data_IF_065079980947
#
_entry.id   IF_065079980947
#
_cell.length_a   1.000
_cell.length_b   1.000
_cell.length_c   1.000
_cell.angle_alpha   90.00
_cell.angle_beta   90.00
_cell.angle_gamma   90.00
#
_symmetry.space_group_name_H-M   'P 1'
#
loop_
_entity.id
_entity.type
_entity.pdbx_description
1 polymer ?
#
# COMPACT_ATOMS: atom_id res chain seq x y z
N UNK A 1 24.21 33.36 27.79
CA UNK A 1 24.11 32.99 29.28
C UNK A 1 21.93 32.91 30.57
N UNK A 2 22.41 31.76 30.31
CA UNK A 2 20.75 31.37 30.98
C UNK A 2 20.40 31.18 32.68
N UNK A 3 19.79 32.12 32.73
CA UNK A 3 19.97 32.30 34.56
C UNK A 3 18.68 31.24 34.72
N UNK A 4 18.57 30.43 35.56
CA UNK A 4 17.81 29.55 36.38
C UNK A 4 16.39 29.96 35.81
N UNK A 5 15.82 28.88 35.65
CA UNK A 5 14.21 29.39 34.81
C UNK A 5 13.91 29.56 36.27
N UNK A 6 12.66 30.24 36.58
CA UNK A 6 12.07 30.44 37.64
C UNK A 6 10.75 29.31 37.61
N UNK A 7 10.24 28.91 38.80
CA UNK A 7 9.36 27.72 38.64
C UNK A 7 8.46 28.22 37.92
N UNK A 8 7.79 29.54 38.46
CA UNK A 8 6.43 29.99 38.29
C UNK A 8 6.68 30.49 36.55
N UNK A 9 7.72 30.46 36.12
CA UNK A 9 7.79 30.74 34.39
C UNK A 9 7.43 29.35 33.42
N UNK A 10 8.12 28.24 34.41
CA UNK A 10 7.89 27.09 33.96
C UNK A 10 6.31 26.52 33.86
N UNK A 11 6.50 27.00 34.73
CA UNK A 11 4.24 26.55 35.17
C UNK A 11 3.34 27.89 34.31
N UNK A 12 4.01 28.25 33.48
CA UNK A 12 3.45 29.00 32.78
C UNK A 12 3.54 28.88 30.82
N UNK A 13 4.50 27.77 30.68
CA UNK A 13 4.69 27.39 29.60
C UNK A 13 3.96 26.88 29.12
N UNK A 14 3.43 26.69 27.22
CA UNK A 14 2.87 26.25 26.51
C UNK A 14 2.88 25.28 26.43
N UNK A 15 4.17 24.50 26.05
CA UNK A 15 5.02 23.41 26.01
C UNK A 15 4.93 22.64 27.08
N UNK A 16 4.43 22.87 28.24
CA UNK A 16 4.31 22.05 29.48
C UNK A 16 2.59 21.74 29.82
N UNK A 17 2.06 22.98 29.15
CA UNK A 17 0.67 22.47 29.02
C UNK A 17 0.15 21.22 28.25
N UNK A 18 0.73 21.72 27.17
CA UNK A 18 0.75 20.53 25.93
C UNK A 18 0.68 19.74 26.66
N UNK A 19 2.51 18.82 26.62
CA UNK A 19 2.97 17.56 27.45
C UNK A 19 1.68 16.85 28.61
N UNK A 20 1.29 17.80 29.73
CA UNK A 20 0.73 17.62 30.77
C UNK A 20 -0.88 17.07 30.25
N UNK A 21 -1.56 17.75 29.12
CA UNK A 21 -2.93 17.63 28.51
C UNK A 21 -2.88 16.34 27.76
N UNK A 22 -1.84 16.32 26.70
CA UNK A 22 -1.35 15.25 26.27
C UNK A 22 -1.18 13.81 26.65
N UNK A 23 -0.24 13.93 27.72
CA UNK A 23 0.08 12.98 28.51
C UNK A 23 -0.99 12.43 29.62
N UNK A 24 -1.83 13.13 30.21
CA UNK A 24 -2.98 12.67 30.68
C UNK A 24 -4.15 12.19 29.23
N UNK A 25 -4.47 12.77 28.09
CA UNK A 25 -4.81 11.71 26.85
C UNK A 25 -4.26 10.62 27.11
N UNK A 26 -3.31 10.40 26.91
CA UNK A 26 -2.63 9.23 26.83
C UNK A 26 -2.91 8.30 27.65
N UNK A 27 -2.88 8.82 29.22
CA UNK A 27 -2.98 8.06 30.34
C UNK A 27 -4.29 7.51 30.23
N UNK A 28 -5.38 8.79 30.36
CA UNK A 28 -6.68 8.26 30.23
C UNK A 28 -7.10 7.33 29.11
N UNK A 29 -6.47 7.58 27.85
CA UNK A 29 -6.74 6.33 26.73
C UNK A 29 -6.29 5.02 26.96
N UNK A 30 -4.92 4.71 27.47
CA UNK A 30 -4.40 3.78 27.87
C UNK A 30 -5.35 2.97 29.25
N UNK A 31 -5.62 3.58 30.02
CA UNK A 31 -6.20 2.88 31.05
C UNK A 31 -7.63 2.71 30.66
N UNK A 32 -8.17 3.70 29.82
CA UNK A 32 -10.29 2.84 29.15
C UNK A 32 -9.64 2.08 28.02
N UNK A 33 -8.45 1.91 27.54
CA UNK A 33 -7.97 0.64 27.01
C UNK A 33 -8.14 -0.41 27.69
N UNK A 34 -8.75 -0.97 27.59
CA UNK A 34 -8.90 -2.48 28.65
C UNK A 34 -8.16 -3.45 27.02
N UNK A 35 -7.70 -2.94 26.52
CA UNK A 35 -6.77 -3.98 25.34
C UNK A 35 -5.76 -4.47 26.12
N UNK A 36 -5.30 -5.77 26.46
CA UNK A 36 -4.45 -6.16 26.96
C UNK A 36 -3.06 -5.81 25.96
N UNK A 37 -1.70 -5.26 26.82
CA UNK A 37 -0.75 -4.98 25.02
C UNK A 37 -0.94 -5.68 24.31
N UNK A 38 -1.00 -5.79 23.25
CA UNK A 38 -1.25 -6.69 22.27
C UNK A 38 0.60 -7.09 22.08
N UNK A 39 0.88 -8.31 22.59
CA UNK A 39 2.35 -8.47 21.87
C UNK A 39 2.18 -8.23 20.37
N UNK A 40 2.70 -7.30 20.14
CA UNK A 40 2.24 -6.40 18.68
C UNK A 40 1.85 -6.86 17.53
N UNK A 41 1.04 -6.51 17.30
CA UNK A 41 -0.15 -7.69 16.70
C UNK A 41 0.65 -8.63 15.56
N UNK A 42 1.94 -8.13 15.09
CA UNK A 42 3.01 -8.91 14.75
C UNK A 42 4.29 -10.29 15.50
N UNK A 43 3.95 -10.21 16.69
CA UNK A 43 5.10 -10.78 17.27
C UNK A 43 5.07 -12.09 17.08
N UNK A 44 5.92 -12.60 16.47
CA UNK A 44 5.47 -14.04 16.34
C UNK A 44 6.84 -15.05 17.15
N UNK A 45 5.77 -15.73 17.74
CA UNK A 45 6.50 -16.82 18.78
C UNK A 45 6.53 -17.89 18.29
N UNK A 46 7.67 -18.36 18.54
CA UNK A 46 8.50 -19.68 18.08
C UNK A 46 7.64 -20.43 19.51
N UNK A 47 7.34 -21.78 19.33
CA UNK A 47 6.88 -22.53 20.59
C UNK A 47 8.49 -23.56 20.63
N UNK A 48 8.63 -24.35 22.10
CA UNK A 48 9.77 -25.48 22.03
C UNK A 48 9.60 -26.32 20.89
N UNK A 49 8.93 -26.72 20.61
CA UNK A 49 8.32 -27.54 19.40
C UNK A 49 8.99 -27.13 18.23
N UNK A 50 8.64 -25.89 17.62
CA UNK A 50 8.88 -25.41 16.56
C UNK A 50 10.40 -25.11 16.33
N UNK A 51 11.30 -24.97 17.56
CA UNK A 51 12.15 -24.55 17.79
C UNK A 51 13.58 -25.97 17.46
N UNK A 52 12.79 -26.95 18.46
CA UNK A 52 13.51 -28.56 18.15
C UNK A 52 13.13 -28.83 16.99
N UNK A 53 12.08 -28.48 16.17
CA UNK A 53 12.28 -29.35 14.19
C UNK A 53 13.45 -28.71 13.67
N UNK A 54 13.37 -27.42 13.87
CA UNK A 54 14.50 -26.28 13.06
C UNK A 54 16.17 -27.08 13.43
N UNK A 55 16.14 -27.13 14.89
CA UNK A 55 17.95 -27.68 15.19
C UNK A 55 17.75 -29.30 14.70
N UNK A 56 16.55 -29.75 14.35
CA UNK A 56 16.83 -31.63 14.12
C UNK A 56 16.70 -31.47 12.35
N UNK A 57 16.09 -30.72 12.12
CA UNK A 57 16.59 -30.10 9.98
C UNK A 57 17.62 -29.96 10.37
N UNK A 58 18.62 -28.94 11.06
CA UNK A 58 19.87 -28.87 10.04
C UNK A 58 21.10 -30.29 10.96
N UNK A 59 20.29 -30.45 11.72
CA UNK A 59 21.35 -32.00 12.15
C UNK A 59 20.96 -32.82 11.15
N UNK A 60 19.94 -33.26 10.54
CA UNK A 60 19.93 -34.29 9.81
C UNK A 60 20.37 -34.07 8.62
N UNK A 61 20.55 -32.51 8.36
CA UNK A 61 21.03 -32.16 6.78
C UNK A 61 23.20 -32.20 7.39
N UNK A 62 23.53 -31.75 8.62
CA UNK A 62 24.98 -31.45 8.44
C UNK A 62 25.43 -32.85 9.46
N UNK A 63 24.78 -33.40 10.01
CA UNK A 63 25.45 -34.28 10.97
C UNK A 63 25.88 -34.22 11.95
N UNK A 64 25.48 -32.72 12.68
CA UNK A 64 25.98 -31.79 13.46
C UNK A 64 25.25 -30.88 14.64
N UNK A 65 25.54 -30.65 15.62
CA UNK A 65 24.20 -29.67 16.10
C UNK A 65 24.97 -27.94 15.73
N UNK A 66 23.85 -27.15 15.55
CA UNK A 66 24.40 -25.38 15.18
C UNK A 66 24.98 -24.93 15.75
N UNK A 67 26.15 -24.10 15.65
CA UNK A 67 26.34 -23.02 16.52
C UNK A 67 25.35 -22.09 17.05
N UNK A 68 25.59 -21.31 18.12
CA UNK A 68 24.95 -20.13 18.55
C UNK A 68 24.75 -19.20 17.42
N UNK A 69 25.60 -18.70 16.80
CA UNK A 69 25.71 -18.00 15.61
C UNK A 69 24.80 -18.40 14.13
N UNK A 70 24.54 -19.89 14.41
CA UNK A 70 24.16 -20.49 13.23
C UNK A 70 22.86 -20.62 13.55
N UNK A 71 22.02 -21.02 15.00
CA UNK A 71 21.00 -20.86 15.65
C UNK A 71 20.39 -19.53 15.41
N UNK A 72 20.87 -18.69 15.66
CA UNK A 72 20.23 -17.19 15.74
C UNK A 72 19.94 -17.05 14.17
N UNK A 73 20.63 -17.15 13.32
CA UNK A 73 20.42 -16.99 12.06
C UNK A 73 19.11 -18.09 11.46
N UNK A 74 19.23 -19.18 11.80
CA UNK A 74 18.12 -20.34 11.69
C UNK A 74 16.65 -19.37 12.29
N UNK A 75 16.64 -19.27 13.85
CA UNK A 75 15.30 -18.19 14.27
C UNK A 75 15.34 -17.07 13.38
N UNK A 76 16.46 -16.29 13.20
CA UNK A 76 15.54 -15.02 12.55
C UNK A 76 15.21 -15.35 11.01
N UNK A 77 15.91 -16.25 10.09
CA UNK A 77 15.10 -16.63 9.02
C UNK A 77 13.96 -17.15 9.35
N UNK A 78 13.46 -18.43 9.87
CA UNK A 78 12.39 -18.63 10.41
C UNK A 78 11.25 -17.45 10.59
N UNK A 79 11.74 -16.45 11.70
CA UNK A 79 10.87 -15.31 11.51
C UNK A 79 10.58 -14.12 10.42
N UNK A 80 11.33 -14.72 9.54
CA UNK A 80 11.03 -13.87 8.56
C UNK A 80 10.20 -14.50 7.40
N UNK A 81 10.15 -16.10 7.38
CA UNK A 81 9.13 -16.91 6.64
C UNK A 81 7.88 -16.75 6.92
N UNK A 82 7.29 -16.30 8.37
CA UNK A 82 6.88 -16.55 9.03
C UNK A 82 6.14 -15.12 9.24
N UNK A 83 6.78 -14.07 9.25
CA UNK A 83 6.21 -12.63 8.78
C UNK A 83 5.50 -12.47 7.17
N UNK A 84 6.33 -13.10 6.15
CA UNK A 84 5.78 -12.88 5.32
C UNK A 84 4.59 -13.84 4.41
N UNK A 85 4.61 -14.78 5.30
CA UNK A 85 3.52 -15.94 5.15
C UNK A 85 1.81 -15.30 5.88
N UNK A 86 2.46 -14.48 7.23
CA UNK A 86 1.01 -13.79 8.02
C UNK A 86 0.90 -12.80 6.89
N UNK A 87 1.96 -11.91 6.12
CA UNK A 87 1.40 -10.91 5.37
C UNK A 87 0.50 -11.60 4.20
N UNK A 88 1.26 -12.28 3.19
CA UNK A 88 0.35 -13.03 2.43
C UNK A 88 -0.47 -13.17 2.29
N UNK A 89 -1.08 -13.87 3.89
CA UNK A 89 -2.44 -14.24 3.69
C UNK A 89 -3.55 -12.98 4.34
N UNK A 90 -3.12 -12.05 5.47
CA UNK A 90 -3.82 -10.81 5.33
C UNK A 90 -4.10 -10.36 3.57
N UNK A 91 -3.38 -9.91 2.95
CA UNK A 91 -3.62 -9.51 1.48
C UNK A 91 -4.48 -10.15 0.55
N UNK A 92 -4.39 -11.53 1.47
CA UNK A 92 -5.57 -12.49 0.22
C UNK A 92 -5.00 -13.63 -0.44
N UNK A 93 -3.21 -13.07 -0.79
CA UNK A 93 -2.78 -13.97 -1.93
C UNK A 93 -3.38 -15.34 -1.99
N UNK A 94 -3.49 -16.20 -1.41
CA UNK A 94 -3.67 -17.34 -1.35
C UNK A 94 -4.98 -17.71 -2.41
N UNK A 95 -6.30 -16.42 -2.20
CA UNK A 95 -7.45 -16.88 -2.81
C UNK A 95 -7.29 -16.47 -4.12
N UNK A 96 -8.00 -17.21 -4.95
CA UNK A 96 -8.57 -17.39 -6.43
C UNK A 96 -7.05 -18.14 -7.06
N UNK A 97 -5.71 -18.18 -6.36
CA UNK A 97 -4.87 -18.46 -7.22
C UNK A 97 -4.88 -20.39 -7.57
N UNK A 98 -4.70 -20.42 -8.49
CA UNK A 98 -4.52 -22.04 -9.17
C UNK A 98 -2.96 -22.53 -8.44
N UNK A 99 -2.22 -22.28 -8.45
CA UNK A 99 -0.55 -23.05 -7.98
C UNK A 99 -0.75 -23.21 -6.44
N UNK A 100 -1.34 -22.00 -5.09
CA UNK A 100 -1.74 -22.57 -4.26
C UNK A 100 -2.53 -23.48 -4.16
N UNK A 101 -3.82 -23.43 -4.26
CA UNK A 101 -4.95 -24.39 -4.62
C UNK A 101 -4.22 -25.61 -5.10
N UNK A 102 -3.55 -26.09 -5.73
CA UNK A 102 -2.61 -26.97 -6.42
C UNK A 102 -1.77 -27.53 -5.49
N UNK A 103 -0.80 -26.68 -4.92
CA UNK A 103 0.07 -26.87 -3.69
C UNK A 103 -1.13 -27.49 -2.23
N UNK A 104 -1.95 -27.13 -1.69
CA UNK A 104 -2.81 -27.21 -0.58
C UNK A 104 -3.17 -28.74 -1.27
N UNK A 105 -4.34 -29.13 -2.29
CA UNK A 105 -4.48 -30.30 -2.76
C UNK A 105 -3.30 -31.38 -2.38
N UNK A 106 -2.25 -31.21 -3.32
CA UNK A 106 -0.98 -32.02 -3.28
C UNK A 106 -0.77 -32.23 -1.62
N UNK A 107 -0.70 -31.41 -1.00
CA UNK A 107 -0.65 -31.53 0.66
C UNK A 107 -1.35 -32.67 1.13
N UNK A 108 -2.63 -32.23 1.18
CA UNK A 108 -3.82 -33.06 1.50
C UNK A 108 -3.96 -34.05 0.96
N UNK A 109 -3.64 -34.71 -0.23
CA UNK A 109 -3.72 -35.88 -0.93
C UNK A 109 -2.38 -36.49 -0.48
N UNK A 110 -0.66 -36.26 0.26
CA UNK A 110 0.10 -36.84 0.74
C UNK A 110 -0.40 -37.28 2.26
N UNK A 111 -0.91 -36.80 2.84
CA UNK A 111 -1.58 -36.51 4.16
C UNK A 111 -2.62 -37.90 4.37
N UNK A 112 -3.24 -37.78 3.01
CA UNK A 112 -4.31 -39.08 3.14
C UNK A 112 -3.88 -40.38 2.56
N UNK A 113 -2.83 -40.22 1.46
CA UNK A 113 -1.93 -41.97 1.12
C UNK A 113 -0.92 -41.93 1.78
N UNK A 114 -0.55 -41.05 2.99
CA UNK A 114 0.46 -41.28 4.62
C UNK A 114 -0.46 -42.06 5.44
N UNK A 115 -1.70 -42.10 5.19
CA UNK A 115 -2.43 -42.58 5.92
C UNK A 115 -3.20 -43.59 5.56
N UNK A 116 -3.16 -44.10 3.97
CA UNK A 116 -3.15 -45.46 3.66
C UNK A 116 -1.74 -46.20 2.83
N UNK A 117 -0.70 -45.80 3.09
CA UNK A 117 0.83 -46.56 2.84
C UNK A 117 0.86 -47.38 4.07
N UNK A 118 -0.27 -48.44 4.83
CA UNK A 118 0.47 -49.13 5.60
C UNK A 118 -0.02 -50.55 4.42
N UNK A 119 -0.44 -51.05 3.33
CA UNK A 119 -0.66 -52.02 2.25
C UNK A 119 -0.04 -51.86 1.31
N UNK A 120 0.78 -52.79 0.94
CA UNK A 120 1.34 -52.94 -0.33
C UNK A 120 1.05 -54.15 -0.85
N UNK A 121 0.75 -53.95 -1.48
CA UNK A 121 -0.39 -55.13 -3.13
C UNK A 121 1.19 -55.81 -3.40
N UNK A 122 0.73 -57.61 -3.57
CA UNK A 122 2.07 -58.08 -4.14
C UNK A 122 1.81 -58.03 -5.82
N UNK A 123 2.78 -58.08 -6.84
CA UNK A 123 2.62 -58.37 -8.10
C UNK A 123 1.68 -58.70 -8.27
N UNK A 124 0.97 -59.77 -8.28
CA UNK A 124 0.54 -60.70 -8.90
C UNK A 124 -0.99 -60.55 -8.91
N UNK A 125 -1.59 -59.65 -7.79
CA UNK A 125 -2.87 -58.77 -7.36
C UNK A 125 -3.01 -57.74 -8.04
N UNK A 126 -1.21 -57.06 -8.33
CA UNK A 126 -1.24 -55.46 -9.65
C UNK A 126 -1.57 -56.19 -10.79
N UNK A 127 -1.19 -57.41 -11.25
CA UNK A 127 -1.03 -57.71 -12.96
C UNK A 127 -2.61 -58.22 -12.80
N UNK A 128 -3.03 -59.08 -12.07
CA UNK A 128 -4.38 -59.11 -12.04
C UNK A 128 -4.92 -57.88 -12.66
N UNK A 129 -5.08 -57.04 -11.67
CA UNK A 129 -5.76 -55.31 -11.77
C UNK A 129 -5.79 -54.77 -12.98
N UNK A 130 -4.43 -54.91 -13.59
CA UNK A 130 -3.80 -54.45 -14.94
C UNK A 130 -4.60 -54.99 -16.01
N UNK A 131 -4.90 -55.95 -16.21
CA UNK A 131 -5.49 -56.87 -16.52
C UNK A 131 -7.07 -56.78 -17.12
N UNK A 132 -7.39 -56.90 -15.73
CA UNK A 132 -9.16 -56.46 -14.90
C UNK A 132 -9.41 -55.11 -15.94
N UNK A 133 -8.29 -53.92 -16.06
CA UNK A 133 -8.67 -52.71 -15.97
C UNK A 133 -7.88 -51.60 -17.19
N UNK A 134 -7.76 -52.84 -18.40
CA UNK A 134 -6.92 -51.73 -19.48
C UNK A 134 -7.09 -50.61 -19.64
N UNK A 135 -8.56 -50.14 -19.59
CA UNK A 135 -8.84 -48.49 -20.31
C UNK A 135 -8.50 -47.51 -18.93
N UNK A 136 -8.50 -48.14 -17.87
CA UNK A 136 -7.71 -46.97 -16.67
C UNK A 136 -6.51 -46.49 -16.79
N UNK A 137 -5.28 -47.38 -17.42
CA UNK A 137 -3.85 -47.41 -17.64
C UNK A 137 -3.71 -46.83 -18.89
N UNK A 138 -4.93 -46.77 -19.74
CA UNK A 138 -4.61 -46.08 -21.25
C UNK A 138 -4.31 -45.06 -21.04
N UNK A 139 -3.41 -44.20 -21.07
CA UNK A 139 -3.31 -42.70 -21.57
C UNK A 139 -4.13 -42.19 -23.00
N UNK A 140 -5.11 -41.23 -22.57
CA UNK A 140 -6.21 -40.45 -23.52
C UNK A 140 -5.35 -39.75 -24.24
N UNK A 141 -5.58 -40.27 -25.83
CA UNK A 141 -5.08 -39.48 -27.26
C UNK A 141 -5.48 -37.96 -26.67
N UNK A 142 -3.79 -37.38 -26.60
CA UNK A 142 -4.07 -36.06 -26.65
C UNK A 142 -3.49 -35.43 -27.68
N UNK A 143 -4.44 -34.13 -27.96
CA UNK A 143 -3.73 -33.53 -29.29
C UNK A 143 -3.81 -32.33 -29.72
N UNK A 144 -2.94 -32.06 -29.89
CA UNK A 144 -2.37 -30.12 -30.01
C UNK A 144 -2.51 -29.31 -30.97
N UNK A 145 -3.65 -28.54 -31.14
CA UNK A 145 -3.82 -27.64 -32.37
C UNK A 145 -3.66 -26.36 -31.69
N UNK A 146 -3.43 -25.24 -32.93
CA UNK A 146 -3.29 -23.67 -33.02
C UNK A 146 -4.61 -23.32 -33.76
N UNK A 147 -5.60 -22.26 -33.18
CA UNK A 147 -6.55 -21.90 -34.15
C UNK A 147 -6.10 -20.25 -34.26
N UNK A 148 -6.11 -19.89 -35.85
CA UNK A 148 -5.58 -18.25 -35.69
C UNK A 148 -6.97 -18.08 -35.89
N UNK A 149 -7.65 -16.45 -34.86
CA UNK A 149 -8.54 -15.78 -35.56
C UNK A 149 -8.69 -14.70 -36.78
N UNK A 150 -9.11 -14.91 -37.49
CA UNK A 150 -9.45 -13.97 -38.61
C UNK A 150 -10.94 -12.63 -38.17
N UNK A 151 -10.55 -11.50 -38.47
CA UNK A 151 -11.70 -10.69 -38.38
C UNK A 151 -12.29 -10.83 -39.59
N UNK A 152 -13.81 -10.39 -39.64
CA UNK A 152 -14.68 -10.70 -41.10
C UNK A 152 -14.24 -10.12 -42.37
N UNK A 153 -13.11 -8.64 -42.13
CA UNK A 153 -12.92 -8.36 -43.59
C UNK A 153 -11.45 -8.99 -44.75
N UNK A 154 -11.07 -10.18 -43.28
CA UNK A 154 -9.81 -11.06 -43.42
C UNK A 154 -9.91 -12.44 -43.92
N UNK A 155 -11.66 -13.02 -43.94
CA UNK A 155 -12.39 -14.17 -44.16
C UNK A 155 -11.43 -14.42 -45.51
N UNK A 156 -11.88 -13.95 -46.63
CA UNK A 156 -11.34 -14.02 -48.18
C UNK A 156 -9.46 -14.45 -47.93
N UNK A 157 -8.75 -13.89 -46.82
CA UNK A 157 -7.55 -14.50 -46.76
C UNK A 157 -7.03 -15.85 -46.32
N UNK A 158 -8.50 -16.62 -45.74
CA UNK A 158 -7.46 -17.89 -45.06
C UNK A 158 -7.42 -18.64 -45.59
N UNK A 159 -7.47 -18.88 -46.98
CA UNK A 159 -6.34 -20.14 -48.05
C UNK A 159 -5.27 -19.56 -48.42
N UNK A 160 -4.84 -18.69 -48.36
CA UNK A 160 -3.59 -18.02 -48.33
C UNK A 160 -2.86 -18.15 -47.28
N UNK A 161 -3.24 -17.99 -46.08
CA UNK A 161 -3.19 -17.89 -44.59
C UNK A 161 -2.57 -19.49 -44.12
N UNK A 162 -3.75 -20.47 -44.58
CA UNK A 162 -3.48 -21.82 -44.63
C UNK A 162 -2.29 -22.80 -45.46
N UNK A 163 -2.20 -21.99 -46.62
CA UNK A 163 -0.53 -22.34 -47.73
C UNK A 163 0.78 -21.99 -46.80
N UNK A 164 0.70 -20.75 -46.01
CA UNK A 164 1.69 -20.27 -45.69
C UNK A 164 1.99 -20.96 -44.18
N UNK A 165 1.18 -21.78 -43.13
CA UNK A 165 1.01 -22.27 -42.05
C UNK A 165 1.36 -23.83 -42.66
N UNK A 166 0.99 -24.21 -43.80
CA UNK A 166 1.37 -25.75 -44.30
C UNK A 166 3.05 -25.72 -44.79
N UNK A 167 3.88 -24.48 -45.71
CA UNK A 167 4.87 -23.80 -45.46
C UNK A 167 5.88 -23.78 -44.22
N UNK A 168 5.08 -24.20 -43.44
CA UNK A 168 5.56 -24.03 -41.75
C UNK A 168 5.98 -22.46 -41.24
N UNK A 169 5.33 -21.45 -41.53
CA UNK A 169 5.00 -20.43 -40.85
C UNK A 169 4.83 -20.36 -39.39
N UNK A 170 5.18 -19.92 -38.64
CA UNK A 170 4.83 -19.61 -37.38
C UNK A 170 3.23 -19.19 -36.81
N UNK A 171 2.36 -19.57 -36.44
CA UNK A 171 0.93 -18.76 -36.55
C UNK A 171 0.94 -17.80 -35.34
N UNK A 172 1.90 -17.49 -34.57
CA UNK A 172 2.14 -16.34 -34.02
C UNK A 172 2.06 -14.98 -34.15
N UNK A 173 2.65 -15.14 -35.70
CA UNK A 173 2.77 -13.74 -36.15
C UNK A 173 1.86 -13.24 -37.40
N UNK A 174 0.63 -14.19 -37.26
CA UNK A 174 0.06 -14.05 -38.61
C UNK A 174 -1.15 -12.81 -38.61
N UNK A 175 -1.38 -13.27 -37.06
CA UNK A 175 -3.02 -11.95 -36.84
C UNK A 175 -2.04 -10.89 -35.67
N UNK A 176 -2.20 -9.58 -36.83
CA UNK A 176 -2.06 -8.21 -35.92
C UNK A 176 -3.07 -7.66 -35.92
N UNK A 177 -3.36 -7.54 -35.21
CA UNK A 177 -4.99 -6.36 -34.99
C UNK A 177 -4.41 -5.15 -35.34
N UNK A 178 -4.79 -4.05 -36.71
CA UNK A 178 -4.01 -3.23 -36.77
C UNK A 178 -4.69 -1.78 -35.60
N UNK A 179 -5.67 -1.92 -34.60
CA UNK A 179 -6.40 -1.45 -33.90
C UNK A 179 -5.66 -1.52 -32.77
N UNK A 180 -4.54 -2.62 -32.11
CA UNK A 180 -4.19 -3.45 -30.75
C UNK A 180 -5.43 -3.92 -30.40
N UNK A 181 -4.91 -4.27 -29.76
CA UNK A 181 -5.61 -5.73 -28.79
C UNK A 181 -6.76 -4.63 -27.27
N UNK A 182 -6.14 -3.89 -26.89
CA UNK A 182 -6.78 -3.16 -25.51
C UNK A 182 -7.90 -3.18 -26.10
N UNK A 183 -8.98 -3.29 -24.63
CA UNK A 183 -10.36 -2.51 -25.17
C UNK A 183 -11.53 -3.78 -25.99
N UNK A 184 -10.78 -4.34 -26.55
CA UNK A 184 -11.29 -5.53 -27.52
C UNK A 184 -11.53 -6.98 -26.35
N UNK A 185 -12.75 -7.64 -27.07
CA UNK A 185 -13.13 -9.22 -26.47
C UNK A 185 -13.26 -9.99 -27.15
N UNK A 186 -12.10 -10.94 -26.73
CA UNK A 186 -12.09 -12.19 -27.32
C UNK A 186 -13.25 -13.06 -26.81
N UNK A 187 -13.31 -14.12 -27.66
CA UNK A 187 -14.58 -14.80 -27.55
C UNK A 187 -14.39 -16.10 -28.45
N UNK A 188 -14.54 -17.44 -27.44
CA UNK A 188 -14.26 -18.31 -28.18
C UNK A 188 -15.72 -18.78 -28.44
N UNK A 189 -16.34 -18.65 -30.02
CA UNK A 189 -17.55 -19.28 -30.35
C UNK A 189 -17.59 -20.93 -30.28
N UNK A 190 -18.67 -21.44 -29.40
CA UNK A 190 -19.15 -22.74 -29.17
C UNK A 190 -18.30 -23.39 -28.03
N UNK A 191 -17.26 -22.99 -27.48
CA UNK A 191 -17.36 -23.19 -26.18
C UNK A 191 -18.19 -23.64 -24.95
N UNK A 192 -19.03 -23.06 -25.17
CA UNK A 192 -20.35 -23.61 -24.50
C UNK A 192 -20.50 -24.52 -24.85
N UNK A 193 -20.29 -25.14 -25.53
CA UNK A 193 -21.17 -26.78 -26.32
C UNK A 193 -19.72 -27.74 -26.02
N UNK A 194 -18.64 -27.62 -25.35
CA UNK A 194 -17.35 -28.59 -25.01
C UNK A 194 -17.17 -28.49 -23.77
N UNK A 195 -16.79 -29.74 -23.30
CA UNK A 195 -16.21 -30.01 -21.71
C UNK A 195 -14.60 -29.55 -21.74
N UNK A 196 -14.53 -28.50 -22.67
CA UNK A 196 -12.37 -28.35 -22.73
C UNK A 196 -12.39 -26.61 -21.89
N UNK A 197 -11.49 -26.93 -21.66
CA UNK A 197 -10.78 -25.19 -21.40
C UNK A 197 -9.87 -24.61 -22.47
N UNK A 198 -10.00 -23.48 -22.56
CA UNK A 198 -9.03 -22.76 -23.42
C UNK A 198 -7.95 -22.23 -22.89
N UNK A 199 -6.99 -21.87 -23.31
CA UNK A 199 -6.01 -20.81 -22.56
C UNK A 199 -5.92 -20.01 -23.58
N UNK A 200 -6.20 -19.11 -23.68
CA UNK A 200 -6.12 -17.79 -24.40
C UNK A 200 -4.68 -17.20 -23.89
N UNK A 201 -3.30 -17.16 -24.75
CA UNK A 201 -2.37 -16.41 -24.91
C UNK A 201 -1.94 -14.94 -25.31
N UNK A 202 -1.97 -14.14 -24.81
CA UNK A 202 -1.85 -12.63 -25.71
C UNK A 202 -1.33 -12.13 -25.41
N UNK A 203 -0.39 -10.83 -26.43
CA UNK A 203 0.55 -9.35 -25.59
C UNK A 203 0.38 -8.71 -26.31
N UNK A 204 -0.28 -7.23 -25.36
CA UNK A 204 -1.03 -6.26 -25.67
C UNK A 204 0.04 -5.33 -25.91
N UNK A 205 1.29 -5.65 -25.20
CA UNK A 205 2.66 -5.16 -24.96
C UNK A 205 3.63 -5.87 -25.21
N UNK A 206 4.48 -5.06 -26.65
CA UNK A 206 6.28 -5.82 -26.78
C UNK A 206 6.28 -6.59 -25.72
N UNK A 207 6.45 -7.86 -25.32
CA UNK A 207 7.17 -8.49 -24.10
C UNK A 207 6.39 -8.28 -23.18
N UNK A 208 5.08 -8.57 -23.07
CA UNK A 208 4.07 -8.95 -21.89
C UNK A 208 3.22 -9.96 -22.65
N UNK A 209 3.93 -10.81 -22.13
CA UNK A 209 2.68 -12.27 -22.62
C UNK A 209 2.06 -12.32 -21.26
N UNK A 210 0.76 -12.13 -21.21
CA UNK A 210 -0.67 -12.24 -20.62
C UNK A 210 -1.46 -14.03 -20.91
N UNK A 211 -1.70 -14.18 -19.73
CA UNK A 211 -2.51 -15.95 -20.17
C UNK A 211 -3.98 -15.92 -19.09
N UNK A 212 -4.98 -16.01 -20.07
CA UNK A 212 -6.14 -16.19 -19.46
C UNK A 212 -6.90 -17.29 -20.02
N UNK A 213 -7.47 -17.89 -18.97
CA UNK A 213 -8.58 -19.27 -19.00
C UNK A 213 -10.03 -19.26 -19.41
N UNK A 214 -10.37 -19.71 -20.73
CA UNK A 214 -11.55 -19.73 -20.61
C UNK A 214 -12.13 -21.10 -20.68
N UNK A 215 -13.09 -20.68 -20.27
CA UNK A 215 -14.48 -22.21 -20.04
C UNK A 215 -15.61 -21.94 -20.33
N UNK A 216 -16.28 -23.51 -20.28
CA UNK A 216 -17.67 -23.49 -20.99
C UNK A 216 -18.74 -22.94 -20.59
N UNK A 217 -18.12 -22.06 -19.02
CA UNK A 217 -19.50 -21.12 -18.94
C UNK A 217 -18.70 -19.50 -18.81
N UNK A 218 -17.65 -19.23 -19.29
CA UNK A 218 -16.85 -17.85 -19.15
C UNK A 218 -16.00 -18.14 -20.53
N UNK A 219 -16.87 -18.03 -22.13
CA UNK A 219 -16.83 -17.95 -22.71
C UNK A 219 -15.85 -17.26 -23.74
N UNK A 220 -15.76 -15.99 -22.96
CA UNK A 220 -15.02 -14.49 -23.81
C UNK A 220 -14.83 -13.55 -22.32
N UNK A 221 -13.69 -13.02 -22.93
CA UNK A 221 -12.79 -12.17 -21.38
C UNK A 221 -12.85 -10.53 -22.57
N UNK A 222 -13.02 -9.43 -21.85
CA UNK A 222 -12.28 -8.25 -22.20
C UNK A 222 -11.29 -7.87 -21.95
N UNK A 223 -10.19 -7.47 -22.75
CA UNK A 223 -8.79 -6.92 -22.56
C UNK A 223 -8.64 -5.43 -22.08
N UNK A 224 -8.28 -5.33 -21.03
CA UNK A 224 -8.57 -4.41 -19.99
C UNK A 224 -7.51 -3.25 -21.01
N UNK A 225 -8.54 -2.56 -21.54
CA UNK A 225 -8.04 -1.12 -22.09
C UNK A 225 -7.00 -0.44 -21.42
N UNK A 226 -5.43 -0.03 -21.73
CA UNK A 226 -4.51 0.78 -20.87
C UNK A 226 -5.98 2.02 -20.21
N UNK A 227 -5.72 2.13 -19.58
CA UNK A 227 -6.64 3.31 -18.34
C UNK A 227 -6.07 4.19 -18.93
N UNK A 228 -6.89 5.18 -19.55
CA UNK A 228 -6.32 6.17 -20.57
C UNK A 228 -5.17 7.33 -19.62
N UNK A 229 -4.57 7.51 -20.15
CA UNK A 229 -3.70 8.79 -19.97
C UNK A 229 -4.70 9.61 -18.63
N UNK A 230 -5.42 10.09 -18.89
CA UNK A 230 -6.81 11.05 -18.63
C UNK A 230 -7.00 10.01 -17.52
N UNK A 231 -7.78 8.79 -17.38
CA UNK A 231 -8.15 8.62 -16.16
C UNK A 231 -7.18 8.05 -15.26
N UNK A 232 -5.89 8.04 -15.35
CA UNK A 232 -5.50 7.34 -14.49
C UNK A 232 -4.80 9.31 -13.97
N UNK A 233 -4.52 10.16 -14.60
CA UNK A 233 -4.82 11.63 -13.98
C UNK A 233 -6.03 11.57 -13.31
N UNK A 234 -7.25 11.22 -13.71
CA UNK A 234 -8.20 11.72 -12.61
C UNK A 234 -8.44 10.75 -11.37
N UNK A 235 -8.03 9.22 -11.80
CA UNK A 235 -7.92 8.59 -10.22
C UNK A 235 -6.50 9.12 -9.62
N UNK A 236 -5.41 9.11 -9.80
CA UNK A 236 -4.65 9.71 -8.71
C UNK A 236 -4.83 10.95 -8.35
N UNK A 237 -5.54 11.98 -9.07
CA UNK A 237 -6.10 13.51 -8.41
C UNK A 237 -6.56 13.16 -7.51
N UNK A 238 -7.90 12.39 -7.54
CA UNK A 238 -8.73 11.71 -6.36
C UNK A 238 -8.13 11.53 -5.19
N UNK A 239 -7.09 10.08 -5.67
CA UNK A 239 -6.04 9.81 -4.46
C UNK A 239 -5.30 10.55 -3.66
N UNK A 240 -5.03 11.95 -4.67
CA UNK A 240 -4.23 13.21 -3.57
C UNK A 240 -5.12 13.86 -2.62
N UNK A 241 -5.98 13.82 -2.92
CA UNK A 241 -7.15 14.72 -2.85
C UNK A 241 -7.87 13.99 -1.43
N UNK A 242 -8.00 12.96 -1.19
CA UNK A 242 -8.82 11.78 -0.34
C UNK A 242 -7.55 11.91 0.65
N UNK A 243 -6.88 11.43 0.29
CA UNK A 243 -5.22 11.17 1.63
C UNK A 243 -5.08 12.65 2.29
N UNK A 244 -4.67 13.65 1.79
CA UNK A 244 -4.66 14.49 2.46
C UNK A 244 -5.92 14.84 3.43
N UNK A 245 -7.10 14.67 3.03
CA UNK A 245 -8.33 14.74 4.08
C UNK A 245 -8.46 13.33 5.42
N UNK A 246 -7.83 12.35 5.03
CA UNK A 246 -8.01 11.26 5.61
C UNK A 246 -6.85 11.62 7.08
N UNK A 247 -5.48 12.14 6.13
CA UNK A 247 -4.54 12.41 7.24
C UNK A 247 -4.71 13.35 8.35
N UNK A 248 -5.43 13.13 9.14
CA UNK A 248 -5.13 14.16 10.37
C UNK A 248 -4.49 15.18 10.80
N UNK A 249 -3.00 14.47 10.71
CA UNK A 249 -2.18 15.48 11.01
C UNK A 249 -1.79 16.40 10.09
N UNK A 250 -2.14 16.31 8.81
CA UNK A 250 -2.21 17.19 7.69
C UNK A 250 -2.79 18.18 7.79
N UNK A 251 -4.13 17.80 8.13
CA UNK A 251 -4.91 18.64 7.87
C UNK A 251 -4.65 19.98 9.66
N UNK A 252 -4.48 19.25 10.36
CA UNK A 252 -3.88 20.09 11.58
C UNK A 252 -3.10 20.94 11.50
N UNK A 253 -2.05 20.26 10.53
CA UNK A 253 -0.42 20.98 10.21
C UNK A 253 -0.97 22.23 9.15
N UNK A 254 -2.01 22.45 7.63
CA UNK A 254 -2.49 23.22 7.41
C UNK A 254 -3.55 24.04 8.24
N UNK A 255 -4.39 23.64 9.42
CA UNK A 255 -4.95 24.45 10.01
C UNK A 255 -3.92 25.56 10.85
N UNK A 256 -2.96 24.94 11.30
CA UNK A 256 -2.18 25.30 12.22
C UNK A 256 -1.27 27.07 11.44
N UNK A 257 -0.72 26.43 9.99
CA UNK A 257 -0.52 27.37 9.01
C UNK A 257 -1.24 28.50 8.80
N UNK A 258 -2.44 28.55 8.51
CA UNK A 258 -3.54 28.68 7.99
C UNK A 258 -4.08 30.25 9.48
N UNK A 259 -3.53 29.43 10.47
CA UNK A 259 -3.76 30.50 11.67
C UNK A 259 -2.28 30.92 12.08
N UNK A 260 -1.49 30.53 11.63
CA UNK A 260 -0.38 31.32 11.99
C UNK A 260 0.21 32.25 10.90
N UNK A 261 -0.19 32.01 9.53
CA UNK A 261 0.06 32.80 8.09
C UNK A 261 -0.91 33.93 8.03
N UNK A 262 -0.96 35.02 8.24
CA UNK A 262 -2.04 36.11 8.20
C UNK A 262 -2.22 36.41 6.83
N UNK A 263 -1.44 36.53 5.35
CA UNK A 263 -1.75 37.19 4.23
C UNK A 263 -1.87 35.79 3.56
N UNK A 264 -3.08 35.84 3.13
CA UNK A 264 -3.77 34.35 1.68
C UNK A 264 -2.07 34.23 0.73
N UNK A 265 -1.66 35.24 0.50
CA UNK A 265 -0.81 35.14 -0.39
C UNK A 265 0.49 34.65 0.37
N UNK A 266 0.85 34.20 1.09
CA UNK A 266 2.17 33.94 1.97
C UNK A 266 1.42 32.30 2.35
N UNK A 267 0.39 32.17 2.40
CA UNK A 267 -0.27 31.01 3.03
C UNK A 267 -0.22 30.14 1.44
N UNK A 268 -0.88 30.46 0.44
CA UNK A 268 -0.61 29.73 -0.89
C UNK A 268 0.44 29.15 -1.24
N UNK A 269 2.08 30.54 -1.14
CA UNK A 269 2.91 30.30 -1.29
C UNK A 269 4.00 29.06 -0.26
N UNK A 270 3.21 28.93 1.14
CA UNK A 270 3.66 28.22 1.87
C UNK A 270 3.06 26.93 1.88
N UNK A 271 2.11 26.41 1.76
CA UNK A 271 1.06 24.72 1.22
C UNK A 271 1.74 24.41 -0.10
N UNK A 272 2.19 25.48 -0.93
CA UNK A 272 2.66 25.17 -2.04
C UNK A 272 4.00 24.57 -1.84
N UNK A 273 5.09 25.40 -1.50
CA UNK A 273 6.33 24.56 -0.87
C UNK A 273 5.88 23.42 0.08
N UNK A 274 5.33 23.44 0.94
CA UNK A 274 5.10 22.10 1.46
C UNK A 274 4.79 21.36 0.53
N UNK A 275 3.65 20.91 -0.70
CA UNK A 275 3.25 20.32 -1.39
C UNK A 275 4.82 19.72 -2.17
N UNK A 276 5.48 21.01 -2.75
CA UNK A 276 6.64 20.33 -3.47
C UNK A 276 7.41 19.52 -2.45
N UNK A 277 7.95 19.73 -1.44
CA UNK A 277 9.03 19.10 -0.65
C UNK A 277 8.12 17.92 -0.47
N UNK A 278 7.20 17.59 -0.18
CA UNK A 278 6.10 16.35 -0.14
C UNK A 278 6.82 15.28 -1.49
N UNK A 279 6.44 16.29 -2.66
CA UNK A 279 6.42 15.76 -3.65
C UNK A 279 7.83 14.99 -3.95
N UNK A 280 8.70 15.87 -3.89
CA UNK A 280 10.25 15.36 -3.67
C UNK A 280 10.42 14.24 -2.44
N UNK A 281 9.99 14.13 -1.42
CA UNK A 281 10.51 13.26 -0.50
C UNK A 281 9.84 11.80 -0.91
N UNK A 282 8.35 12.17 -1.37
CA UNK A 282 7.72 10.80 -1.98
C UNK A 282 8.31 10.59 -3.03
N UNK A 283 8.51 11.03 -4.22
CA UNK A 283 9.50 10.76 -5.82
C UNK A 283 10.44 9.53 -4.80
N UNK A 284 11.78 10.53 -4.08
CA UNK A 284 12.47 10.09 -3.71
C UNK A 284 12.40 8.33 -3.22
N UNK A 285 11.41 8.38 -1.99
CA UNK A 285 10.94 7.17 -1.36
C UNK A 285 10.57 6.21 -2.44
N UNK A 286 9.59 6.55 -3.42
CA UNK A 286 8.66 5.60 -3.91
C UNK A 286 9.90 4.77 -4.86
N UNK A 287 10.87 5.92 -5.79
CA UNK A 287 12.14 5.12 -6.12
C UNK A 287 12.80 4.13 -5.81
N UNK A 288 12.58 3.74 -4.61
CA UNK A 288 13.53 3.41 -3.83
C UNK A 288 14.73 4.23 -3.60
N UNK A 289 15.15 5.27 -3.49
CA UNK A 289 16.38 5.86 -3.35
C UNK A 289 16.60 6.33 -1.68
N UNK A 290 15.33 6.47 -1.31
CA UNK A 290 15.41 6.81 0.05
C UNK A 290 14.60 5.85 0.94
N UNK A 291 14.82 5.23 1.82
CA UNK A 291 14.49 4.08 2.60
C UNK A 291 14.37 4.45 4.16
N UNK A 292 13.32 5.02 4.66
CA UNK A 292 13.67 5.17 6.02
C UNK A 292 12.22 4.39 6.87
N UNK A 293 12.59 4.24 8.43
CA UNK A 293 11.36 3.17 8.97
C UNK A 293 10.21 4.19 9.53
N UNK A 294 9.26 4.50 9.66
CA UNK A 294 8.05 5.24 9.86
C UNK A 294 7.86 5.32 11.09
N UNK A 295 8.30 4.62 12.20
CA UNK A 295 8.39 5.63 13.37
C UNK A 295 8.85 6.47 13.96
N UNK A 296 9.98 6.93 13.43
CA UNK A 296 11.01 8.05 13.63
C UNK A 296 10.18 9.52 12.75
N UNK A 297 9.81 8.86 11.49
CA UNK A 297 9.06 9.84 10.72
C UNK A 297 7.98 10.48 11.27
N UNK A 298 7.26 9.33 11.61
CA UNK A 298 5.52 10.05 12.58
C UNK A 298 6.20 10.44 13.48
N UNK A 299 6.82 10.54 14.45
CA UNK A 299 7.40 11.21 15.60
C UNK A 299 7.35 12.54 15.46
N UNK A 300 8.78 13.22 14.42
CA UNK A 300 8.58 13.89 14.20
C UNK A 300 7.60 15.02 12.99
N UNK A 301 7.19 14.26 12.30
CA UNK A 301 5.85 14.74 12.02
C UNK A 301 5.19 15.66 12.77
N UNK A 302 4.42 14.63 14.54
CA UNK A 302 3.81 15.30 15.58
C UNK A 302 4.82 16.17 15.98
N UNK A 303 5.76 16.14 16.33
CA UNK A 303 6.24 17.15 16.56
C UNK A 303 6.97 18.38 15.57
N UNK A 304 6.91 18.25 14.50
CA UNK A 304 6.38 19.71 13.94
C UNK A 304 4.91 20.54 14.33
N UNK A 305 3.83 19.74 14.36
CA UNK A 305 2.47 20.17 14.28
C UNK A 305 2.68 20.63 15.93
N UNK A 306 3.71 20.02 16.78
CA UNK A 306 3.61 20.72 18.34
C UNK A 306 4.32 22.22 18.43
N UNK A 307 5.45 22.07 17.46
CA UNK A 307 6.12 23.74 17.23
C UNK A 307 5.35 24.42 16.73
N UNK A 308 4.13 23.75 15.90
CA UNK A 308 3.76 24.76 14.91
C UNK A 308 2.64 25.44 16.11
N UNK A 309 1.98 24.78 16.88
CA UNK A 309 0.91 24.91 17.66
C UNK A 309 1.92 25.73 19.20
N UNK A 310 2.85 26.08 19.46
CA UNK A 310 3.59 26.61 20.13
C UNK A 310 3.75 28.20 19.69
N UNK A 311 4.44 27.96 18.61
CA UNK A 311 4.38 29.53 18.14
C UNK A 311 2.72 29.84 17.80
N UNK A 312 1.66 29.55 17.64
CA UNK A 312 0.40 30.18 18.01
C UNK A 312 0.34 30.58 19.41
N UNK A 313 0.75 30.38 19.94
CA UNK A 313 0.84 30.67 20.92
C UNK A 313 1.94 32.01 22.14
N UNK A 314 2.47 32.08 20.71
CA UNK A 314 3.38 33.52 21.33
C UNK A 314 2.49 34.86 20.30
N UNK A 315 3.08 35.97 21.48
CA UNK A 315 2.45 37.11 19.98
C UNK A 315 3.56 37.54 18.98
N UNK A 316 3.37 38.09 18.56
CA UNK A 316 3.78 38.46 16.87
C UNK A 316 4.99 38.29 17.11
N UNK A 317 5.73 39.38 18.03
CA UNK A 317 7.06 40.27 18.17
C UNK A 317 7.51 38.94 19.13
N UNK A 318 7.21 38.00 19.50
CA UNK A 318 8.49 36.61 20.25
C UNK A 318 8.03 35.76 19.27
N UNK A 319 7.21 35.54 17.98
CA UNK A 319 7.62 34.09 17.21
C UNK A 319 8.65 33.87 16.42
N UNK A 320 9.13 33.12 15.92
CA UNK A 320 10.48 32.51 15.35
C UNK A 320 10.00 33.47 14.03
N UNK A 321 11.83 34.11 13.58
CA UNK A 321 11.20 35.45 12.93
C UNK A 321 11.84 34.67 11.22
N UNK A 322 12.07 33.45 11.11
CA UNK A 322 12.09 32.73 9.82
C UNK A 322 10.34 32.09 9.37
N UNK A 323 9.71 31.38 10.71
CA UNK A 323 9.03 31.39 10.46
C UNK A 323 7.41 32.49 10.30
N UNK A 324 8.14 33.62 10.79
CA UNK A 324 7.00 35.20 10.09
C UNK A 324 7.76 35.36 8.60
N UNK A 325 9.45 35.37 8.53
CA UNK A 325 9.52 36.11 7.23
C UNK A 325 9.38 35.14 6.03
N UNK A 326 9.83 34.24 6.29
CA UNK A 326 9.96 33.08 5.22
C UNK A 326 9.12 31.59 5.93
N UNK A 327 7.70 31.78 5.43
CA UNK A 327 7.01 30.69 6.40
C UNK A 327 6.90 29.67 5.39
N UNK A 328 7.07 29.76 4.14
CA UNK A 328 7.23 28.54 2.95
C UNK A 328 8.72 28.31 3.29
N UNK A 329 9.31 28.43 3.77
CA UNK A 329 11.03 27.46 4.33
C UNK A 329 10.67 26.99 5.49
N UNK A 330 10.40 26.97 6.08
CA UNK A 330 9.67 26.27 7.34
C UNK A 330 8.48 25.54 6.68
N UNK A 331 7.17 25.31 5.94
CA UNK A 331 6.89 24.68 5.32
C UNK A 331 7.70 23.61 4.20
N UNK A 332 8.38 24.05 3.59
CA UNK A 332 9.46 23.33 2.83
C UNK A 332 10.07 22.41 3.64
N UNK A 333 10.44 22.37 4.67
CA UNK A 333 11.40 21.61 5.73
C UNK A 333 10.14 20.43 6.34
N UNK A 334 9.23 21.25 6.56
CA UNK A 334 8.28 20.30 7.47
C UNK A 334 7.80 19.08 6.35
N UNK A 335 7.35 19.64 4.74
CA UNK A 335 7.01 18.69 4.04
C UNK A 335 7.63 17.78 3.26
N UNK A 336 9.73 18.06 3.41
CA UNK A 336 9.90 16.93 3.34
C UNK A 336 10.06 15.99 4.21
N UNK A 337 9.84 15.89 5.85
CA UNK A 337 9.48 14.87 6.61
C UNK A 337 7.91 14.29 6.10
N UNK A 338 7.25 15.39 5.82
CA UNK A 338 6.03 14.33 5.98
C UNK A 338 5.72 13.53 4.95
N UNK A 339 6.51 13.85 3.55
CA UNK A 339 6.51 13.40 2.52
C UNK A 339 7.64 11.59 2.53
N UNK A 340 7.73 11.50 3.52
CA UNK A 340 8.34 10.24 4.37
C UNK A 340 7.45 9.17 4.69
N UNK A 341 6.86 9.76 5.77
CA UNK A 341 5.71 9.50 6.53
C UNK A 341 4.48 8.54 5.49
N UNK A 342 4.28 8.99 4.31
CA UNK A 342 3.30 8.66 3.30
C UNK A 342 3.76 7.36 2.18
N UNK A 343 4.94 7.46 2.28
CA UNK A 343 5.82 6.01 1.46
C UNK A 343 5.88 4.74 1.49
N UNK A 344 5.61 4.43 2.42
CA UNK A 344 5.02 2.93 2.84
C UNK A 344 4.00 2.59 2.23
N UNK A 345 2.59 3.47 2.13
CA UNK A 345 1.48 3.19 1.95
C UNK A 345 1.17 3.38 0.23
N UNK A 346 2.18 4.61 0.00
CA UNK A 346 1.94 4.29 -1.74
C UNK A 346 2.75 3.44 -2.46
N UNK A 347 3.58 2.37 -1.78
CA UNK A 347 4.36 1.65 -2.09
C UNK A 347 3.08 0.38 -2.25
N UNK A 348 2.37 0.18 -1.57
CA UNK A 348 1.49 -1.45 -1.04
C UNK A 348 0.15 -1.12 -2.33
N UNK A 349 -0.17 0.72 -2.90
CA UNK A 349 -1.01 0.90 -3.86
C UNK A 349 -0.35 0.93 -5.13
N UNK A 350 0.98 0.63 -5.29
CA UNK A 350 1.18 0.75 -6.99
C UNK A 350 1.58 1.78 -7.38
N UNK A 351 2.62 1.84 -8.35
CA UNK A 351 2.65 3.00 -9.59
C UNK A 351 2.46 2.26 -10.70
N UNK A 352 1.48 2.54 -11.52
CA UNK A 352 1.46 2.15 -12.77
C UNK A 352 2.84 2.17 -13.77
N UNK A 353 3.59 0.50 -14.28
CA UNK A 353 4.77 0.74 -14.81
C UNK A 353 4.59 1.65 -16.28
N UNK A 354 5.91 2.38 -16.30
CA UNK A 354 5.88 3.61 -16.93
C UNK A 354 5.95 4.84 -17.00
N UNK A 355 4.09 5.06 -16.12
CA UNK A 355 3.91 6.41 -15.95
C UNK A 355 4.25 7.34 -14.47
N UNK A 356 4.92 6.08 -13.86
CA UNK A 356 5.07 6.53 -12.15
C UNK A 356 5.39 8.62 -12.18
N UNK A 357 6.15 9.22 -12.88
CA UNK A 357 6.11 10.60 -13.00
C UNK A 357 5.24 11.77 -13.08
N UNK A 358 4.05 11.05 -13.69
CA UNK A 358 3.27 11.70 -14.20
C UNK A 358 1.79 11.45 -12.98
N UNK A 359 1.70 10.10 -12.73
CA UNK A 359 0.69 9.46 -11.58
C UNK A 359 1.21 10.22 -10.12
N UNK A 360 2.29 10.43 -10.01
CA UNK A 360 3.00 11.40 -8.62
C UNK A 360 2.45 12.33 -8.83
N UNK A 361 2.96 13.58 -10.19
CA UNK A 361 2.60 14.55 -10.72
C UNK A 361 0.80 15.19 -10.03
N UNK A 362 0.04 13.72 -10.54
CA UNK A 362 -1.47 13.79 -10.88
C UNK A 362 -1.75 13.91 -8.89
N UNK A 363 -1.04 12.59 -8.16
CA UNK A 363 -1.11 12.68 -7.02
C UNK A 363 -1.43 14.09 -5.57
N UNK A 364 0.40 14.78 -6.40
CA UNK A 364 0.52 16.21 -5.71
C UNK A 364 -0.58 17.28 -5.98
N UNK A 365 -0.95 16.89 -7.15
CA UNK A 365 -1.95 18.33 -7.63
C UNK A 365 -3.62 17.93 -6.72
N UNK A 366 -3.70 16.71 -6.44
CA UNK A 366 -4.76 16.15 -5.70
C UNK A 366 -4.17 16.70 -4.53
N UNK A 367 -3.36 16.57 -3.52
CA UNK A 367 -3.02 17.08 -2.52
C UNK A 367 -3.27 18.14 -2.32
N UNK A 368 -2.68 19.41 -3.08
CA UNK A 368 -2.57 20.44 -3.23
C UNK A 368 -4.41 21.38 -3.41
N UNK A 369 -4.89 20.20 -4.15
CA UNK A 369 -6.48 20.93 -4.41
C UNK A 369 -6.62 20.63 -2.82
N UNK A 370 -7.26 19.93 -2.36
CA UNK A 370 -7.25 19.30 -0.28
C UNK A 370 -7.11 20.25 0.14
N UNK A 371 -5.17 20.61 0.52
CA UNK A 371 -5.43 21.76 1.33
C UNK A 371 -6.10 22.93 0.94
N UNK A 372 -6.03 23.57 -0.41
CA UNK A 372 -6.74 24.99 -0.73
C UNK A 372 -8.71 24.65 -0.48
N UNK A 373 -8.41 23.40 -0.47
CA UNK A 373 -10.05 23.18 -0.35
C UNK A 373 -10.85 23.22 1.08
N UNK A 374 -9.79 22.53 2.04
CA UNK A 374 -10.06 22.50 3.32
C UNK A 374 -9.99 23.74 4.26
N UNK A 375 -8.68 24.87 3.55
CA UNK A 375 -8.44 26.38 3.59
C UNK A 375 -9.70 27.13 3.76
N UNK A 376 -10.49 26.72 2.81
CA UNK A 376 -11.54 27.96 1.97
C UNK A 376 -12.92 26.88 2.51
N UNK A 377 -13.07 25.63 2.98
CA UNK A 377 -14.35 25.55 4.27
C UNK A 377 -13.86 25.90 5.46
N UNK A 378 -12.86 26.41 5.89
CA UNK A 378 -12.49 26.82 7.22
C UNK A 378 -12.91 28.42 7.44
N UNK A 379 -12.10 29.03 6.32
CA UNK A 379 -12.44 30.30 5.97
C UNK A 379 -13.97 30.77 6.10
N UNK A 380 -14.67 30.01 5.27
CA UNK A 380 -16.28 29.77 4.83
C UNK A 380 -16.45 29.96 5.89
N UNK A 381 -16.93 28.76 6.56
CA UNK A 381 -17.12 28.65 8.22
C UNK A 381 -16.90 29.67 8.99
N UNK A 382 -15.99 29.96 9.37
CA UNK A 382 -15.17 30.94 9.92
C UNK A 382 -16.02 32.29 9.74
N UNK A 383 -16.58 32.81 8.49
CA UNK A 383 -17.17 33.83 7.95
C UNK A 383 -18.38 33.72 8.14
N UNK A 384 -18.88 32.84 8.51
CA UNK A 384 -20.62 32.17 8.63
C UNK A 384 -20.63 32.73 10.09
N UNK A 385 -19.80 31.89 10.91
CA UNK A 385 -20.08 31.82 12.51
C UNK A 385 -19.73 33.80 12.66
N UNK A 386 -18.81 34.37 12.19
CA UNK A 386 -18.92 35.36 12.26
C UNK A 386 -19.84 36.41 12.07
N UNK A 387 -20.86 36.07 10.57
CA UNK A 387 -22.09 36.43 10.38
C UNK A 387 -23.06 36.30 11.55
N UNK A 388 -23.46 35.22 11.89
CA UNK A 388 -24.23 34.75 13.22
C UNK A 388 -24.21 35.30 14.22
N UNK A 389 -22.92 34.98 15.05
CA UNK A 389 -22.52 35.42 16.29
C UNK A 389 -21.36 36.74 16.06
N UNK A 390 -21.38 37.79 15.53
CA UNK A 390 -20.57 38.78 15.42
C UNK A 390 -19.96 39.26 17.12
N UNK A 391 -19.94 38.63 18.31
CA UNK A 391 -19.79 38.60 19.82
C UNK A 391 -18.61 38.19 19.60
N UNK A 392 -18.61 36.87 18.54
CA UNK A 392 -17.26 36.06 18.97
C UNK A 392 -16.09 36.77 18.08
N UNK A 393 -16.20 38.03 17.40
CA UNK A 393 -14.92 38.38 16.45
C UNK A 393 -14.55 39.29 17.91
N UNK A 394 -14.63 39.15 19.10
CA UNK A 394 -13.98 40.32 20.48
C UNK A 394 -12.95 39.35 21.24
N UNK A 395 -13.13 38.00 20.55
CA UNK A 395 -12.55 36.48 21.14
C UNK A 395 -11.76 35.68 20.56
N UNK A 396 -11.72 36.61 18.79
CA UNK A 396 -10.89 36.03 18.12
C UNK A 396 -9.34 35.22 18.80
N UNK A 397 -8.77 35.96 19.60
CA UNK A 397 -7.35 35.97 19.78
C UNK A 397 -7.47 34.87 20.91
N UNK A 398 -8.84 34.51 21.61
CA UNK A 398 -9.35 33.31 22.76
C UNK A 398 -9.70 31.78 22.21
N UNK A 399 -10.05 31.97 20.90
CA UNK A 399 -10.40 31.43 20.33
C UNK A 399 -9.00 30.68 19.37
N UNK A 400 -7.89 31.44 18.81
CA UNK A 400 -7.08 30.81 18.20
C UNK A 400 -6.07 30.48 19.18
N UNK A 401 -6.14 31.14 20.78
CA UNK A 401 -5.43 30.48 21.59
C UNK A 401 -5.93 28.90 21.72
N UNK A 402 -7.21 28.30 21.90
CA UNK A 402 -7.72 27.52 22.57
C UNK A 402 -7.42 26.37 21.38
N UNK A 403 -7.31 26.78 19.95
CA UNK A 403 -7.07 25.94 19.00
C UNK A 403 -5.63 25.12 18.87
N UNK A 404 -4.90 26.42 19.48
CA UNK A 404 -3.41 26.72 19.63
C UNK A 404 -3.22 25.31 20.67
N UNK A 405 -4.01 25.17 21.98
CA UNK A 405 -4.10 24.52 22.71
C UNK A 405 -4.66 22.87 22.48
N UNK A 406 -5.68 22.85 21.89
CA UNK A 406 -6.24 21.62 21.51
C UNK A 406 -5.17 21.18 20.17
N UNK A 407 -4.66 21.77 18.99
CA UNK A 407 -3.87 21.01 18.31
C UNK A 407 -2.45 21.05 18.71
N UNK A 408 -1.79 21.45 19.84
CA UNK A 408 -1.08 21.22 20.69
C UNK A 408 -0.72 19.88 21.58
N UNK A 409 -1.75 19.86 22.21
CA UNK A 409 -2.11 18.62 23.52
C UNK A 409 -2.19 17.32 22.43
N UNK A 410 -3.42 16.80 21.76
CA UNK A 410 -3.71 16.36 20.32
C UNK A 410 -1.94 15.78 19.49
N UNK A 411 -1.18 16.72 18.94
CA UNK A 411 -0.27 16.47 18.69
C UNK A 411 0.82 15.83 19.55
N UNK A 412 0.52 16.33 20.34
CA UNK A 412 2.00 15.91 21.95
C UNK A 412 1.41 14.23 22.06
N UNK A 413 -0.14 14.36 22.26
CA UNK A 413 -0.33 13.01 22.82
C UNK A 413 -0.15 12.12 21.38
N UNK A 414 -0.19 12.18 19.85
CA UNK A 414 0.25 11.49 19.43
C UNK A 414 1.77 11.30 19.18
N UNK A 415 2.94 12.12 19.69
CA UNK A 415 4.38 12.04 19.79
C UNK A 415 4.39 10.94 20.66
N UNK A 416 3.37 11.15 22.06
CA UNK A 416 3.73 10.03 22.83
C UNK A 416 3.40 8.57 22.34
N UNK A 417 2.18 8.73 21.70
CA UNK A 417 2.10 7.33 21.13
C UNK A 417 2.88 6.79 20.29
N UNK A 418 3.57 7.92 19.26
CA UNK A 418 4.93 7.11 18.34
C UNK A 418 5.82 6.70 19.05
N UNK A 419 5.95 7.95 19.89
CA UNK A 419 7.21 7.29 20.50
C UNK A 419 7.31 6.14 21.25
N UNK A 420 6.08 5.92 22.12
CA UNK A 420 6.01 4.64 23.12
C UNK A 420 5.89 3.58 21.75
N UNK A 421 5.63 3.45 20.62
CA UNK A 421 5.66 2.10 19.47
C UNK A 421 7.17 2.27 18.95
N UNK A 422 8.43 2.41 19.61
CA UNK A 422 9.72 2.39 19.33
C UNK A 422 9.71 1.12 20.26
#
# INVERSE_FOLDING_TARGET
MTGPMTLRTLLRSPLLHFCLIGACIFAGYALLDDTPPQPAPDAITLSPDEADRIVQQFRMTWNRSPSVAELDRLMQAWALEEALVREARALGLARGDPVIRQRLTQKMNFIAEGSAAGATADDATLQAHLEAHPDTFRRPATLAFQQIPLTPDQADQAPALLATLEDGADPAWIATCPDGLSGGTIRIEGLERTNTDTLVRYEPEPGRVLTHRLTSSDTAFTIAADAGVFEVLQSYIALGFTHILEGLDHLLFVLALLLLVPTPRALFWAVTAFTLAHSLTLAAASMGVLTVPSPPVEAVIALSIVFLAYELTLPPDRRDPLSMRAPWLVSFAFGLVHGLGFAGALREIGLPDGDAPIALFAFNLGVEAGQLAFIGIVLAAWAAIQRILPALRRHTRALTLGTSYAIGSISTFWLIDRIAAF
#
